data_IF_167478797806
#
_entry.id   IF_167478797806
#
_cell.length_a   1.000
_cell.length_b   1.000
_cell.length_c   1.000
_cell.angle_alpha   90.00
_cell.angle_beta   90.00
_cell.angle_gamma   90.00
#
_symmetry.space_group_name_H-M   'P 1'
#
loop_
_entity.id
_entity.type
_entity.pdbx_description
1 polymer ?
#
# COMPACT_ATOMS: atom_id res chain seq x y z
N UNK A 1 13.59 -17.99 10.66
CA UNK A 1 13.05 -17.04 11.55
C UNK A 1 11.80 -17.00 11.78
N UNK A 2 11.67 -15.98 13.13
CA UNK A 2 11.09 -15.80 13.92
C UNK A 2 9.91 -14.82 13.40
N UNK A 3 8.66 -14.54 12.24
CA UNK A 3 8.19 -13.53 12.03
C UNK A 3 7.94 -12.87 13.35
N UNK A 4 8.40 -11.27 13.54
CA UNK A 4 8.20 -10.75 14.47
C UNK A 4 6.71 -10.33 14.88
N UNK A 5 5.75 -11.17 15.19
CA UNK A 5 4.33 -10.84 15.39
C UNK A 5 4.19 -8.91 16.39
N UNK A 6 4.08 -8.34 15.80
CA UNK A 6 4.03 -6.90 15.70
C UNK A 6 2.02 -7.30 16.75
N UNK A 7 2.14 -6.45 17.27
CA UNK A 7 1.18 -6.37 18.38
C UNK A 7 -0.01 -5.67 17.59
N UNK A 8 -1.31 -6.09 17.27
CA UNK A 8 -2.04 -5.34 16.42
C UNK A 8 -2.92 -4.54 16.97
N UNK A 9 -2.60 -3.27 16.54
CA UNK A 9 -3.21 -1.95 16.85
C UNK A 9 -4.33 -1.48 15.74
N UNK A 10 -6.04 -1.12 16.72
CA UNK A 10 -6.79 -0.43 15.86
C UNK A 10 -6.68 0.90 16.47
N UNK A 11 -6.21 1.61 16.85
CA UNK A 11 -6.94 2.74 17.70
C UNK A 11 -6.82 4.07 15.99
N UNK A 12 -6.46 3.82 15.04
CA UNK A 12 -6.08 4.94 13.97
C UNK A 12 -7.25 4.76 13.53
N UNK A 13 -7.42 2.95 13.16
CA UNK A 13 -8.79 3.28 12.58
C UNK A 13 -10.15 2.92 13.17
N UNK A 14 -10.32 2.72 14.51
CA UNK A 14 -11.68 3.18 15.31
C UNK A 14 -11.34 4.74 15.74
N UNK A 15 -10.57 5.57 15.82
CA UNK A 15 -10.53 7.38 15.50
C UNK A 15 -11.56 7.24 14.15
N UNK A 16 -10.95 6.63 13.12
CA UNK A 16 -11.73 7.23 11.63
C UNK A 16 -12.98 6.92 12.07
N UNK A 17 -13.50 5.70 12.10
CA UNK A 17 -14.74 5.01 12.30
C UNK A 17 -15.56 5.91 13.06
N UNK A 18 -15.46 5.52 14.16
CA UNK A 18 -16.12 6.77 15.47
C UNK A 18 -16.28 8.03 14.77
N UNK A 19 -15.29 8.56 14.88
CA UNK A 19 -15.85 10.22 13.83
C UNK A 19 -16.56 10.33 13.06
N UNK A 20 -16.31 9.35 11.84
CA UNK A 20 -17.19 9.05 10.93
C UNK A 20 -19.13 8.55 11.25
N UNK A 21 -19.21 7.55 11.79
CA UNK A 21 -20.28 7.56 12.67
C UNK A 21 -21.19 8.31 13.21
N UNK A 22 -19.77 9.08 14.27
CA UNK A 22 -20.76 10.45 15.12
C UNK A 22 -20.74 11.89 13.85
N UNK A 23 -20.70 11.64 13.04
CA UNK A 23 -20.54 12.46 11.45
C UNK A 23 -20.01 13.74 12.40
N UNK A 24 -18.60 13.87 12.48
CA UNK A 24 -17.94 15.00 13.34
C UNK A 24 -16.92 15.14 12.33
N UNK A 25 -16.50 16.06 12.16
CA UNK A 25 -15.55 16.81 11.33
C UNK A 25 -14.15 16.51 11.87
N UNK A 26 -12.96 16.46 11.34
CA UNK A 26 -11.29 16.71 12.21
C UNK A 26 -11.45 17.75 13.13
N UNK A 27 -12.04 19.11 12.86
CA UNK A 27 -11.66 20.20 13.36
C UNK A 27 -12.69 19.85 14.46
N UNK A 28 -13.68 19.28 14.87
CA UNK A 28 -14.75 18.91 15.88
C UNK A 28 -13.99 18.02 16.69
N UNK A 29 -13.47 17.22 16.47
CA UNK A 29 -12.63 16.52 17.31
C UNK A 29 -11.37 16.90 17.87
N UNK A 30 -10.74 17.66 17.12
CA UNK A 30 -9.50 18.23 17.66
C UNK A 30 -10.02 19.45 18.82
N UNK A 31 -12.09 19.92 18.80
CA UNK A 31 -11.47 20.71 19.88
C UNK A 31 -12.10 20.60 20.96
N UNK A 32 -12.50 19.09 20.69
CA UNK A 32 -12.70 18.02 21.93
C UNK A 32 -11.81 17.71 22.57
N UNK A 33 -10.97 16.87 21.78
CA UNK A 33 -9.35 16.78 22.65
C UNK A 33 -9.18 17.97 23.26
N UNK A 34 -8.89 19.47 22.81
CA UNK A 34 -8.72 20.77 23.57
C UNK A 34 -9.25 20.17 24.68
N UNK A 35 -10.38 20.04 25.28
CA UNK A 35 -11.04 20.58 26.45
C UNK A 35 -10.97 18.70 27.34
N UNK A 36 -9.92 18.24 27.01
CA UNK A 36 -9.13 17.29 27.54
C UNK A 36 -7.93 17.08 28.13
N UNK A 37 -7.35 18.62 27.78
CA UNK A 37 -6.21 18.84 27.93
C UNK A 37 -5.02 17.87 27.07
N UNK A 38 -5.60 17.34 26.23
CA UNK A 38 -4.49 17.03 25.23
C UNK A 38 -4.89 17.67 23.53
N UNK A 39 -4.37 18.71 23.55
CA UNK A 39 -4.05 19.43 22.40
C UNK A 39 -3.71 18.60 21.10
N UNK A 40 -4.06 18.88 19.72
CA UNK A 40 -3.94 17.76 18.70
C UNK A 40 -3.94 18.99 17.41
N UNK A 41 -2.97 18.80 16.32
CA UNK A 41 -3.58 19.83 15.54
C UNK A 41 -4.21 18.64 14.71
N UNK A 42 -4.86 19.19 13.67
CA UNK A 42 -6.01 18.94 12.47
C UNK A 42 -4.92 17.71 11.40
N UNK A 43 -4.01 18.29 10.97
CA UNK A 43 -3.14 17.58 10.43
C UNK A 43 -2.72 16.11 10.98
N UNK A 44 -2.09 16.41 12.14
CA UNK A 44 -1.63 15.19 13.17
C UNK A 44 -2.67 14.17 13.20
N UNK A 45 -3.79 14.93 13.27
CA UNK A 45 -5.65 13.97 13.26
C UNK A 45 -5.30 12.97 12.41
N UNK A 46 -5.02 13.88 10.88
CA UNK A 46 -5.32 13.24 9.37
C UNK A 46 -3.96 11.97 9.69
N UNK A 47 -2.86 12.52 9.51
CA UNK A 47 -1.77 11.59 9.33
C UNK A 47 -2.21 10.22 10.58
N UNK A 48 -2.60 10.27 11.82
CA UNK A 48 -3.02 9.35 12.58
C UNK A 48 -4.18 8.41 12.19
N UNK A 49 -5.31 8.86 11.56
CA UNK A 49 -6.09 8.16 10.61
C UNK A 49 -5.66 7.64 9.79
N UNK A 50 -4.52 8.09 9.06
CA UNK A 50 -3.91 7.21 7.96
C UNK A 50 -2.76 6.43 8.36
N UNK A 51 -2.95 6.27 9.42
CA UNK A 51 -1.70 5.52 10.57
C UNK A 51 -0.56 5.49 9.99
N UNK A 52 -0.11 6.89 9.51
CA UNK A 52 1.27 7.71 9.08
C UNK A 52 1.43 7.90 10.47
N UNK A 53 1.08 8.30 11.53
CA UNK A 53 1.57 8.23 12.64
C UNK A 53 1.05 7.44 13.64
N UNK A 54 1.58 7.15 14.84
CA UNK A 54 1.33 6.63 15.89
C UNK A 54 0.43 7.14 17.13
N UNK A 55 -0.73 7.02 17.75
CA UNK A 55 -1.44 7.37 18.57
C UNK A 55 -0.73 7.13 19.67
N UNK A 56 -0.93 8.37 20.99
CA UNK A 56 -0.04 8.33 21.99
C UNK A 56 -1.15 7.87 22.70
N UNK A 57 -0.72 7.67 24.16
CA UNK A 57 -1.05 6.95 25.07
C UNK A 57 -2.44 8.05 25.88
N UNK A 58 -1.64 8.80 25.86
CA UNK A 58 -3.15 10.24 26.60
C UNK A 58 -3.85 10.48 25.45
N UNK A 59 -3.76 10.60 24.34
CA UNK A 59 -4.35 10.88 23.09
C UNK A 59 -5.59 10.00 22.77
N UNK A 60 -5.00 8.42 23.02
CA UNK A 60 -5.80 6.97 22.64
C UNK A 60 -6.78 7.10 24.09
N UNK A 61 -6.87 7.33 25.54
CA UNK A 61 -7.04 7.43 26.42
C UNK A 61 -8.44 8.88 26.09
N UNK A 62 -7.83 9.76 25.63
CA UNK A 62 -8.68 10.63 25.58
C UNK A 62 -10.10 10.69 24.45
N UNK A 63 -9.80 10.03 23.13
CA UNK A 63 -10.54 9.18 22.48
C UNK A 63 -11.53 8.25 22.87
N UNK A 64 -11.23 7.88 23.71
CA UNK A 64 -11.58 6.22 24.22
C UNK A 64 -12.70 7.17 25.28
N UNK A 65 -12.37 8.23 26.01
CA UNK A 65 -13.30 8.77 26.70
C UNK A 65 -14.34 9.58 25.82
N UNK A 66 -14.09 10.48 24.83
CA UNK A 66 -15.31 11.04 24.10
C UNK A 66 -15.77 10.04 23.17
N UNK A 67 -15.54 9.16 22.92
CA UNK A 67 -16.76 8.10 22.49
C UNK A 67 -17.13 6.93 23.79
N UNK A 68 -17.04 7.20 24.86
CA UNK A 68 -17.22 6.10 25.72
C UNK A 68 -17.22 4.74 25.18
N UNK A 69 -16.07 4.57 24.88
CA UNK A 69 -15.50 3.20 25.07
C UNK A 69 -14.43 2.82 25.56
N UNK A 70 -14.43 1.41 26.40
CA UNK A 70 -13.31 1.05 26.79
C UNK A 70 -12.01 1.42 26.41
N UNK A 71 -10.58 1.76 27.13
CA UNK A 71 -9.44 1.86 26.36
C UNK A 71 -9.14 0.59 26.15
N UNK A 72 -8.95 -0.55 26.25
CA UNK A 72 -8.39 -1.67 26.08
C UNK A 72 -9.25 -2.38 24.37
N UNK A 73 -10.28 -1.90 24.86
CA UNK A 73 -11.50 -2.39 23.62
C UNK A 73 -11.03 -1.38 22.34
N UNK A 74 -10.58 -0.17 22.81
CA UNK A 74 -10.37 0.98 21.65
C UNK A 74 -9.11 0.83 20.87
N UNK A 75 -7.96 -0.21 21.94
CA UNK A 75 -6.58 -0.82 21.28
C UNK A 75 -7.03 -2.07 20.20
N UNK A 76 -7.25 -2.81 21.16
CA UNK A 76 -7.57 -4.47 20.77
C UNK A 76 -8.57 -4.85 19.47
N UNK A 77 -9.84 -4.12 19.79
CA UNK A 77 -10.91 -4.38 18.90
C UNK A 77 -11.18 -3.35 18.15
N UNK A 78 -11.61 -3.83 16.54
CA UNK A 78 -12.12 -3.21 15.82
C UNK A 78 -13.46 -2.71 15.79
N UNK A 79 -13.90 -1.66 15.89
CA UNK A 79 -14.81 -0.68 15.74
C UNK A 79 -15.99 -1.32 14.98
N UNK A 80 -14.88 -2.09 13.73
CA UNK A 80 -15.86 -2.00 12.30
C UNK A 80 -14.87 -3.42 11.84
N UNK A 81 -15.50 -4.33 12.13
CA UNK A 81 -15.03 -5.77 11.62
C UNK A 81 -14.55 -5.90 10.44
N UNK A 82 -15.60 -5.47 9.29
CA UNK A 82 -15.36 -5.54 7.61
C UNK A 82 -14.18 -4.59 7.64
N UNK A 83 -14.33 -3.65 8.07
CA UNK A 83 -12.67 -2.60 7.86
C UNK A 83 -11.77 -2.99 8.17
N UNK A 84 -11.72 -3.63 9.06
CA UNK A 84 -10.59 -4.56 9.81
C UNK A 84 -10.12 -5.46 9.28
N UNK A 85 -11.39 -6.53 8.89
CA UNK A 85 -10.71 -7.63 7.97
C UNK A 85 -10.08 -7.05 6.09
N UNK A 86 -10.57 -5.43 5.95
CA UNK A 86 -10.05 -4.90 4.38
C UNK A 86 -8.73 -4.71 4.96
N UNK A 87 -8.36 -3.84 5.44
CA UNK A 87 -7.22 -3.07 6.80
C UNK A 87 -5.93 -4.33 6.45
N UNK A 88 -6.42 -5.46 7.58
CA UNK A 88 -5.58 -6.51 7.73
C UNK A 88 -4.98 -7.47 6.62
N UNK A 89 -6.18 -7.46 5.13
CA UNK A 89 -5.87 -8.20 3.96
C UNK A 89 -4.82 -7.19 3.43
N UNK A 90 -5.41 -5.85 3.25
CA UNK A 90 -4.11 -4.67 2.68
C UNK A 90 -2.62 -4.67 2.97
N UNK A 91 -2.70 -4.71 4.50
CA UNK A 91 -1.07 -5.00 5.22
C UNK A 91 -0.73 -6.19 4.56
N UNK A 92 -0.82 -7.49 4.92
CA UNK A 92 -0.76 -9.02 4.57
C UNK A 92 -0.60 -8.43 3.01
N UNK A 93 -1.03 -8.07 1.67
CA UNK A 93 -0.90 -7.60 0.31
C UNK A 93 0.40 -7.00 0.10
N UNK A 94 0.64 -6.05 1.19
CA UNK A 94 1.98 -5.37 1.38
C UNK A 94 2.85 -5.80 1.55
N UNK A 95 2.79 -6.83 2.55
CA UNK A 95 4.04 -7.45 3.24
C UNK A 95 4.30 -8.56 2.17
N UNK A 96 3.26 -9.30 1.26
CA UNK A 96 3.44 -9.67 0.39
C UNK A 96 3.96 -9.58 -1.08
N UNK A 97 3.93 -8.46 -1.26
CA UNK A 97 4.90 -7.72 -2.46
C UNK A 97 5.49 -6.94 -1.62
N UNK A 98 6.29 -6.72 -1.18
CA UNK A 98 7.62 -5.90 0.01
C UNK A 98 8.56 -7.84 -0.42
N UNK A 99 7.81 -8.87 -0.02
CA UNK A 99 8.75 -10.03 0.32
C UNK A 99 8.92 -10.48 -1.64
N UNK A 100 8.07 -10.16 -2.49
CA UNK A 100 8.18 -10.51 -4.00
C UNK A 100 9.66 -9.22 -4.16
N UNK A 101 9.89 -8.24 -4.46
CA UNK A 101 10.74 -7.02 -4.51
C UNK A 101 11.83 -7.61 -3.84
N UNK A 102 12.18 -8.56 -3.01
CA UNK A 102 13.29 -8.50 -2.29
C UNK A 102 13.73 -9.60 -3.25
N UNK A 103 12.84 -10.20 -3.23
CA UNK A 103 13.36 -11.92 -4.30
C UNK A 103 13.69 -11.39 -5.65
N UNK A 104 13.00 -10.36 -6.52
CA UNK A 104 13.43 -10.01 -7.49
C UNK A 104 14.51 -9.36 -7.21
N UNK A 105 15.22 -8.74 -6.51
CA UNK A 105 16.15 -7.98 -6.36
C UNK A 105 17.29 -9.09 -6.42
N UNK A 106 17.05 -10.15 -5.79
CA UNK A 106 18.41 -11.28 -5.98
C UNK A 106 18.35 -11.80 -6.90
N UNK A 107 17.34 -11.82 -8.08
CA UNK A 107 17.40 -12.61 -8.89
C UNK A 107 17.84 -11.81 -9.94
N UNK A 108 17.92 -11.06 -10.07
CA UNK A 108 19.04 -9.22 -10.66
C UNK A 108 20.46 -9.63 -10.53
N UNK A 109 20.71 -9.56 -9.02
CA UNK A 109 21.97 -9.79 -8.77
C UNK A 109 22.71 -10.86 -9.30
N UNK A 110 22.26 -11.95 -9.34
CA UNK A 110 22.16 -13.28 -9.52
C UNK A 110 22.47 -13.22 -11.24
N UNK A 111 21.63 -12.47 -12.38
CA UNK A 111 21.60 -12.38 -13.27
C UNK A 111 23.08 -11.30 -13.76
N UNK A 112 23.28 -10.50 -13.15
CA UNK A 112 24.91 -9.19 -13.30
C UNK A 112 25.67 -10.20 -12.94
N UNK A 113 25.66 -10.74 -11.84
CA UNK A 113 26.90 -11.89 -11.92
C UNK A 113 26.97 -12.42 -12.83
N UNK A 114 26.22 -13.50 -13.64
CA UNK A 114 26.13 -14.27 -14.96
C UNK A 114 26.47 -13.60 -15.84
N UNK A 115 26.27 -12.23 -16.37
CA UNK A 115 26.52 -11.42 -17.10
C UNK A 115 28.07 -11.20 -17.14
N UNK A 116 28.59 -10.49 -16.39
CA UNK A 116 29.75 -10.43 -15.81
C UNK A 116 30.69 -11.49 -16.24
N UNK A 117 30.14 -12.51 -15.60
CA UNK A 117 31.08 -13.68 -16.13
C UNK A 117 30.88 -14.73 -17.43
N UNK A 118 29.89 -14.14 -18.33
CA UNK A 118 29.60 -14.81 -19.59
C UNK A 118 30.56 -14.16 -20.46
N UNK A 119 31.71 -14.99 -21.35
CA UNK A 119 31.98 -14.54 -22.44
C UNK A 119 31.14 -14.60 -23.68
N UNK A 120 31.55 -12.99 -24.46
CA UNK A 120 30.89 -12.51 -25.11
C UNK A 120 29.72 -13.35 -26.15
N UNK A 121 29.86 -14.55 -27.09
CA UNK A 121 29.10 -15.16 -27.02
C UNK A 121 27.96 -16.01 -26.70
N UNK A 122 27.84 -16.27 -25.12
CA UNK A 122 27.01 -16.66 -24.09
C UNK A 122 25.85 -15.18 -23.97
N UNK A 123 26.17 -14.00 -24.11
CA UNK A 123 25.45 -12.75 -23.94
C UNK A 123 23.96 -12.64 -24.96
N UNK A 124 23.98 -13.27 -26.00
CA UNK A 124 23.13 -13.61 -26.91
C UNK A 124 21.61 -14.10 -25.99
N UNK A 125 21.90 -14.62 -25.34
CA UNK A 125 20.49 -16.21 -24.35
C UNK A 125 20.53 -15.37 -23.58
N UNK A 126 21.65 -14.08 -22.88
CA UNK A 126 21.07 -13.53 -22.04
C UNK A 126 20.32 -12.26 -22.08
N UNK A 127 20.58 -11.64 -23.11
CA UNK A 127 19.50 -10.86 -23.65
C UNK A 127 18.06 -10.74 -23.81
N UNK A 128 17.65 -12.31 -23.93
CA UNK A 128 16.14 -12.68 -24.06
C UNK A 128 15.52 -13.06 -22.95
N UNK A 129 16.07 -13.16 -21.69
CA UNK A 129 15.93 -13.07 -19.90
C UNK A 129 15.92 -11.53 -19.98
N UNK A 130 16.37 -10.75 -20.32
CA UNK A 130 16.82 -9.41 -19.99
C UNK A 130 15.34 -8.67 -20.06
N UNK A 131 15.01 -9.33 -21.64
CA UNK A 131 13.23 -8.76 -22.14
C UNK A 131 12.23 -9.32 -21.14
N UNK A 132 12.94 -10.41 -20.70
CA UNK A 132 11.57 -11.44 -19.86
C UNK A 132 11.63 -10.64 -18.28
N UNK A 133 12.84 -10.01 -17.70
CA UNK A 133 12.40 -9.41 -16.57
C UNK A 133 11.78 -7.85 -16.19
N UNK A 134 12.12 -7.40 -17.88
CA UNK A 134 12.05 -6.02 -17.65
C UNK A 134 10.49 -5.81 -17.97
N UNK A 135 9.99 -6.87 -19.08
CA UNK A 135 8.41 -6.91 -19.43
C UNK A 135 7.33 -7.22 -17.94
N UNK A 136 8.04 -8.33 -16.79
CA UNK A 136 7.26 -8.55 -15.68
C UNK A 136 7.86 -7.37 -14.79
N UNK A 137 8.41 -7.25 -14.97
CA UNK A 137 9.19 -5.44 -13.78
C UNK A 137 7.87 -4.19 -14.04
N UNK A 138 7.95 -4.27 -15.48
CA UNK A 138 7.06 -3.51 -15.88
C UNK A 138 5.64 -3.36 -15.27
N UNK A 139 5.40 -4.65 -15.73
CA UNK A 139 3.92 -5.50 -15.25
C UNK A 139 3.63 -4.93 -13.83
N UNK A 140 4.38 -5.06 -12.89
CA UNK A 140 4.84 -5.03 -11.33
C UNK A 140 4.61 -3.19 -11.24
N UNK A 141 5.01 -2.23 -12.40
CA UNK A 141 5.41 -1.24 -12.07
C UNK A 141 3.91 -0.38 -12.40
N UNK A 142 3.26 -0.88 -12.89
CA UNK A 142 1.78 0.00 -13.86
C UNK A 142 0.19 -0.35 -12.68
N UNK A 143 0.90 -1.63 -11.65
CA UNK A 143 -0.28 -2.32 -10.82
C UNK A 143 0.18 -1.08 -9.42
N UNK A 144 1.43 -1.02 -9.10
CA UNK A 144 1.69 -0.85 -7.68
C UNK A 144 2.70 0.44 -7.41
N UNK A 145 2.87 1.84 -6.91
CA UNK A 145 3.66 2.47 -6.69
C UNK A 145 5.23 2.13 -6.56
N UNK A 146 5.69 1.83 -7.05
CA UNK A 146 6.89 1.24 -7.01
C UNK A 146 7.96 1.63 -8.28
N UNK A 147 7.58 3.25 -8.63
CA UNK A 147 8.16 3.74 -9.95
C UNK A 147 9.46 3.97 -9.27
N UNK A 148 9.56 4.49 -8.47
CA UNK A 148 11.23 4.79 -7.49
C UNK A 148 12.14 3.51 -7.93
N UNK A 149 11.56 1.95 -7.17
CA UNK A 149 12.73 1.19 -7.33
C UNK A 149 12.88 0.99 -9.09
N UNK A 150 11.68 0.81 -9.91
CA UNK A 150 11.93 0.58 -11.40
C UNK A 150 12.66 1.84 -11.62
N UNK A 151 12.77 3.14 -11.21
CA UNK A 151 13.65 4.52 -12.01
C UNK A 151 14.82 3.75 -11.73
N UNK A 152 14.78 3.42 -10.30
CA UNK A 152 16.58 3.00 -9.75
C UNK A 152 16.71 2.22 -10.70
N UNK A 153 16.39 0.91 -11.03
CA UNK A 153 16.92 0.21 -11.68
C UNK A 153 17.05 0.53 -13.44
N UNK A 154 16.63 0.92 -13.54
CA UNK A 154 16.30 1.56 -14.82
C UNK A 154 17.75 2.61 -15.26
N UNK A 155 18.44 3.21 -14.35
CA UNK A 155 19.94 4.27 -13.97
C UNK A 155 20.88 2.98 -14.21
N UNK A 156 20.87 1.53 -12.84
CA UNK A 156 21.78 0.99 -13.22
C UNK A 156 21.98 0.08 -14.39
N UNK A 157 20.51 -0.02 -15.27
CA UNK A 157 20.93 -0.69 -16.20
C UNK A 157 21.31 0.35 -17.53
N UNK A 158 21.19 1.51 -17.32
CA UNK A 158 21.97 2.51 -18.32
C UNK A 158 23.27 2.56 -18.27
N UNK A 159 23.77 2.42 -16.73
CA UNK A 159 25.17 2.39 -16.43
C UNK A 159 26.34 1.26 -17.16
N UNK A 160 25.29 -0.35 -17.26
CA UNK A 160 25.48 -0.86 -18.01
C UNK A 160 25.85 -1.00 -19.36
N UNK A 161 25.46 0.13 -20.51
CA UNK A 161 25.48 0.28 -21.45
C UNK A 161 24.07 -0.40 -21.83
N UNK A 162 23.27 -1.25 -21.54
CA UNK A 162 22.03 -1.56 -21.76
C UNK A 162 20.88 -0.82 -22.32
N UNK A 163 21.08 -0.57 -23.69
CA UNK A 163 19.85 0.19 -23.81
C UNK A 163 18.28 -0.34 -23.29
N UNK A 164 17.95 0.26 -22.55
CA UNK A 164 16.78 0.15 -21.84
C UNK A 164 15.28 0.26 -22.97
N UNK A 165 15.02 1.10 -23.75
CA UNK A 165 14.18 1.95 -24.69
C UNK A 165 13.21 2.78 -24.05
N UNK A 166 13.46 3.23 -23.08
CA UNK A 166 12.76 3.94 -22.12
C UNK A 166 12.57 5.61 -22.49
N UNK A 167 13.17 6.00 -23.60
CA UNK A 167 12.76 7.42 -23.86
C UNK A 167 11.61 7.72 -24.22
N UNK A 168 10.32 7.13 -24.02
CA UNK A 168 8.89 8.01 -23.47
C UNK A 168 8.44 7.48 -22.83
N UNK A 169 8.43 7.43 -21.56
CA UNK A 169 6.90 7.37 -20.48
C UNK A 169 5.63 8.59 -20.83
N UNK A 170 4.72 8.11 -21.57
CA UNK A 170 4.33 9.88 -22.13
C UNK A 170 3.37 9.97 -20.60
N UNK A 171 3.18 11.52 -20.57
CA UNK A 171 2.90 12.00 -19.56
C UNK A 171 1.17 11.82 -19.04
N UNK A 172 0.86 10.77 -19.55
CA UNK A 172 -0.37 10.00 -19.43
C UNK A 172 -0.93 9.66 -18.13
N UNK A 173 -0.04 9.91 -17.22
CA UNK A 173 -0.13 9.30 -15.51
C UNK A 173 -0.87 10.01 -14.41
N UNK A 174 -0.68 11.24 -15.23
CA UNK A 174 -1.32 12.68 -15.29
C UNK A 174 -2.86 13.50 -15.21
N UNK A 175 -3.53 12.71 -16.21
CA UNK A 175 -4.92 12.96 -16.34
C UNK A 175 -5.53 11.73 -16.61
N UNK A 176 -6.76 11.69 -15.90
CA UNK A 176 -7.48 10.47 -15.52
C UNK A 176 -7.88 9.83 -16.47
N UNK A 177 -8.17 8.43 -16.25
CA UNK A 177 -8.67 7.17 -16.78
C UNK A 177 -9.87 7.47 -17.16
N UNK A 178 -10.17 8.14 -18.42
CA UNK A 178 -11.42 7.90 -18.80
C UNK A 178 -11.38 6.78 -20.39
N UNK A 179 -11.72 5.60 -20.33
CA UNK A 179 -11.33 4.57 -21.03
C UNK A 179 -12.11 3.20 -20.65
N UNK A 180 -12.49 2.48 -22.23
CA UNK A 180 -13.75 1.71 -21.99
C UNK A 180 -13.54 -0.01 -21.42
N UNK A 181 -12.43 -0.03 -20.39
CA UNK A 181 -12.54 -1.02 -19.51
C UNK A 181 -12.79 -0.36 -17.77
N UNK A 182 -13.33 0.92 -17.96
CA UNK A 182 -13.70 1.38 -16.80
C UNK A 182 -14.75 0.77 -16.59
N UNK A 183 -15.88 0.85 -17.90
CA UNK A 183 -16.99 0.14 -17.64
C UNK A 183 -17.14 -1.60 -17.48
N UNK A 184 -15.85 -2.13 -17.59
CA UNK A 184 -16.31 -3.91 -17.72
C UNK A 184 -15.81 -4.54 -16.21
N UNK A 185 -14.93 -3.46 -15.58
CA UNK A 185 -15.01 -4.22 -14.30
C UNK A 185 -15.66 -3.58 -13.05
N UNK A 186 -16.96 -2.59 -13.66
CA UNK A 186 -18.38 -2.32 -13.25
C UNK A 186 -18.98 -2.92 -13.59
N UNK A 187 -19.39 -3.61 -14.34
CA UNK A 187 -20.44 -4.70 -15.07
C UNK A 187 -19.64 -5.96 -14.28
N UNK A 188 -18.86 -6.61 -13.83
CA UNK A 188 -18.63 -7.87 -13.45
C UNK A 188 -18.33 -7.59 -11.96
N UNK A 189 -18.89 -6.42 -11.49
CA UNK A 189 -19.17 -6.63 -9.81
C UNK A 189 -20.46 -6.31 -9.30
N UNK A 190 -21.32 -6.25 -10.98
CA UNK A 190 -22.83 -6.05 -10.35
C UNK A 190 -23.29 -7.35 -10.99
N UNK A 191 -22.83 -7.99 -12.06
CA UNK A 191 -23.44 -9.50 -11.98
C UNK A 191 -23.33 -10.56 -11.24
N UNK A 192 -22.86 -10.31 -10.44
CA UNK A 192 -21.89 -11.62 -9.07
C UNK A 192 -23.00 -11.17 -7.64
N UNK A 193 -23.84 -10.36 -7.88
CA UNK A 193 -24.78 -9.87 -6.91
C UNK A 193 -26.29 -10.60 -6.93
N UNK A 194 -26.85 -11.27 -8.28
CA UNK A 194 -27.66 -11.52 -8.21
C UNK A 194 -28.46 -13.20 -8.67
N UNK A 195 -26.88 -13.71 -7.64
CA UNK A 195 -27.03 -15.10 -7.95
C UNK A 195 -27.36 -16.03 -6.56
N UNK A 196 -27.89 -16.04 -5.40
CA UNK A 196 -28.38 -16.37 -4.27
C UNK A 196 -29.39 -16.16 -3.60
N UNK A 197 -30.43 -16.93 -4.31
CA UNK A 197 -31.98 -16.58 -4.01
C UNK A 197 -32.83 -17.50 -4.75
N UNK A 198 -33.06 -18.73 -4.76
CA UNK A 198 -33.68 -20.14 -4.92
C UNK A 198 -32.86 -21.27 -4.78
N UNK A 199 -33.55 -21.87 -3.76
CA UNK A 199 -34.17 -23.28 -3.69
C UNK A 199 -33.56 -23.96 -2.06
#
# INVERSE_FOLDING_TARGET
>A
MSVSKRPVNYSAANIRELRKQAGLSRQAIVDRLAAYDVPLHTTSLRRIEEGQQAVKIEEAQAFAEIFEIDLADFIAKPVNPIVAKIEHSIINYREELKALSEQLLVVIQAWDHMVEQADYDRLSRADRMSERVQSAVSLIGRSSGLLPLLFQLNETLGHLGIDNGWEEVPDRASKGVEGPFADMAVRALLDNDAGEGES
#
